data_IF_647101020031
#
_entry.id   IF_647101020031
#
_cell.length_a   1.000
_cell.length_b   1.000
_cell.length_c   1.000
_cell.angle_alpha   90.00
_cell.angle_beta   90.00
_cell.angle_gamma   90.00
#
_symmetry.space_group_name_H-M   'P 1'
#
loop_
_entity.id
_entity.type
_entity.pdbx_description
1 polymer ?
#
# COMPACT_ATOMS: atom_id res chain seq x y z
N UNK A 1 -24.11 -9.23 -10.33
CA UNK A 1 -23.32 -10.30 -9.31
C UNK A 1 -23.11 -8.62 -7.75
N UNK A 2 -23.28 -8.89 -6.99
CA UNK A 2 -23.38 -8.16 -6.14
C UNK A 2 -22.06 -8.13 -5.91
N UNK A 3 -21.21 -7.20 -5.49
CA UNK A 3 -19.43 -6.54 -5.09
C UNK A 3 -19.60 -7.57 -3.65
N UNK A 4 -19.23 -8.48 -3.38
CA UNK A 4 -18.70 -8.28 -2.03
C UNK A 4 -17.87 -7.62 -1.10
N UNK A 5 -18.45 -6.36 -0.62
CA UNK A 5 -17.63 -5.51 0.19
C UNK A 5 -17.07 -6.32 1.57
N UNK A 6 -15.81 -6.34 0.88
CA UNK A 6 -14.90 -6.54 2.36
C UNK A 6 -15.35 -6.21 3.56
N UNK A 7 -15.69 -6.99 4.23
CA UNK A 7 -16.09 -6.83 5.72
C UNK A 7 -15.03 -6.29 7.18
N UNK A 8 -15.44 -5.52 7.92
CA UNK A 8 -14.67 -5.09 8.90
C UNK A 8 -13.49 -6.32 9.01
N UNK A 9 -14.31 -7.49 9.58
CA UNK A 9 -13.70 -8.57 9.81
C UNK A 9 -12.38 -9.23 9.26
N UNK A 10 -12.74 -9.09 7.49
CA UNK A 10 -11.48 -10.06 6.47
C UNK A 10 -10.46 -8.38 6.79
N UNK A 11 -11.07 -7.11 6.87
CA UNK A 11 -9.57 -6.39 6.67
C UNK A 11 -8.72 -5.95 8.11
N UNK A 12 -9.76 -6.53 9.35
CA UNK A 12 -8.71 -6.64 10.56
C UNK A 12 -7.78 -8.25 9.95
N UNK A 13 -8.32 -8.61 9.83
CA UNK A 13 -7.45 -9.93 9.63
C UNK A 13 -6.42 -9.98 8.91
N UNK A 14 -7.01 -9.36 7.35
CA UNK A 14 -5.44 -8.80 7.00
C UNK A 14 -4.60 -8.11 7.67
N UNK A 15 -5.17 -7.15 8.23
CA UNK A 15 -3.78 -6.10 9.23
C UNK A 15 -3.03 -6.99 9.93
N UNK A 16 -3.60 -7.98 11.30
CA UNK A 16 -3.23 -8.83 11.98
C UNK A 16 -1.85 -9.88 11.19
N UNK A 17 -2.49 -10.67 9.90
CA UNK A 17 -1.51 -11.00 9.20
C UNK A 17 0.18 -10.31 8.99
N UNK A 18 -0.12 -9.16 9.10
CA UNK A 18 1.35 -8.16 8.55
C UNK A 18 2.10 -7.86 9.83
N UNK A 19 1.76 -8.43 11.80
CA UNK A 19 1.84 -7.97 12.51
C UNK A 19 3.32 -9.31 13.05
N UNK A 20 4.40 -8.04 12.82
CA UNK A 20 5.61 -8.61 13.71
C UNK A 20 6.28 -8.85 12.31
N UNK A 21 5.98 -9.29 11.40
CA UNK A 21 6.21 -9.36 10.01
C UNK A 21 7.25 -8.06 9.25
N UNK A 22 8.05 -8.75 8.24
CA UNK A 22 8.84 -7.52 7.56
C UNK A 22 8.28 -7.32 5.81
N UNK A 23 7.55 -6.47 5.65
CA UNK A 23 7.44 -5.90 4.36
C UNK A 23 7.91 -5.05 3.10
N UNK A 24 8.74 -5.97 1.76
CA UNK A 24 9.77 -5.49 1.28
C UNK A 24 9.07 -4.74 0.33
N UNK A 25 10.21 -3.23 0.35
CA UNK A 25 9.46 -3.12 -1.09
C UNK A 25 10.49 -3.69 -2.30
N UNK A 26 9.76 -3.54 -3.35
CA UNK A 26 10.27 -4.54 -4.71
C UNK A 26 9.72 -3.95 -6.04
N UNK A 27 10.26 -3.78 -7.20
CA UNK A 27 10.21 -2.73 -8.10
C UNK A 27 10.35 -3.90 -9.55
N UNK A 28 10.66 -5.02 -9.38
CA UNK A 28 10.72 -6.62 -10.12
C UNK A 28 10.28 -7.93 -9.53
N UNK A 29 9.55 -8.41 -10.01
CA UNK A 29 9.20 -9.69 -9.75
C UNK A 29 10.23 -10.79 -9.52
N UNK A 30 11.60 -10.26 -10.10
CA UNK A 30 12.35 -10.96 -9.00
C UNK A 30 12.67 -11.12 -7.74
N UNK A 31 12.73 -9.79 -7.35
CA UNK A 31 12.97 -8.72 -6.15
C UNK A 31 11.90 -9.45 -5.37
N UNK A 32 10.93 -9.33 -5.58
CA UNK A 32 9.58 -10.34 -4.80
C UNK A 32 9.65 -11.18 -4.71
N UNK A 33 10.29 -12.21 -5.40
CA UNK A 33 10.70 -13.90 -5.33
C UNK A 33 12.12 -13.96 -4.12
N UNK A 34 12.50 -12.63 -4.38
CA UNK A 34 14.14 -12.97 -2.96
C UNK A 34 13.43 -12.47 -1.78
N UNK A 35 12.78 -11.65 -2.18
CA UNK A 35 11.58 -11.07 -0.93
C UNK A 35 11.17 -12.12 0.23
N UNK A 36 10.51 -13.00 -0.61
CA UNK A 36 9.34 -14.42 -0.25
C UNK A 36 10.76 -14.71 0.37
N UNK A 37 11.15 -16.20 -0.59
CA UNK A 37 11.98 -16.75 0.00
C UNK A 37 12.86 -16.31 1.23
N UNK A 38 13.36 -14.85 1.52
CA UNK A 38 14.09 -14.32 3.00
C UNK A 38 13.02 -14.29 3.86
N UNK A 39 11.42 -14.90 3.80
CA UNK A 39 10.69 -14.79 4.70
C UNK A 39 10.05 -13.17 4.93
N UNK A 40 9.56 -12.14 4.59
CA UNK A 40 8.62 -11.44 4.24
C UNK A 40 7.81 -11.47 4.03
N UNK A 41 6.62 -11.17 4.83
CA UNK A 41 5.26 -11.16 5.16
C UNK A 41 3.97 -11.10 4.04
N UNK A 42 4.83 -9.77 3.44
CA UNK A 42 3.96 -8.94 2.25
C UNK A 42 5.16 -8.19 1.09
N UNK A 43 4.72 -8.11 0.20
CA UNK A 43 5.70 -7.28 -0.86
C UNK A 43 4.82 -5.99 -1.32
N UNK A 44 5.55 -4.43 -1.47
CA UNK A 44 4.98 -3.60 -1.70
C UNK A 44 6.27 -3.41 -3.00
N UNK A 45 5.08 -3.76 -3.65
CA UNK A 45 5.26 -3.24 -6.02
C UNK A 45 5.09 -1.87 -5.72
N UNK A 46 6.62 -1.28 -6.36
CA UNK A 46 7.18 0.14 -6.55
C UNK A 46 7.14 0.54 -7.80
N UNK A 47 7.45 1.78 -8.34
CA UNK A 47 7.80 2.32 -9.69
C UNK A 47 9.38 2.23 -9.06
N UNK A 48 9.58 3.04 -8.11
CA UNK A 48 11.30 3.13 -7.73
C UNK A 48 11.21 2.81 -5.80
N UNK A 49 12.30 2.40 -5.71
CA UNK A 49 12.93 2.34 -4.56
C UNK A 49 12.72 3.75 -3.69
N UNK A 50 12.66 4.14 -2.29
CA UNK A 50 12.58 5.46 -1.79
C UNK A 50 13.93 6.33 -1.84
N UNK A 51 15.11 4.86 -1.74
CA UNK A 51 16.35 5.65 -2.14
C UNK A 51 16.64 6.34 -3.48
N UNK A 52 16.25 6.44 -4.46
CA UNK A 52 15.80 6.39 -5.87
C UNK A 52 15.16 7.36 -6.04
N UNK A 53 13.94 7.54 -5.50
CA UNK A 53 13.38 8.87 -5.02
C UNK A 53 13.99 9.90 -4.46
N UNK A 54 14.09 9.61 -3.34
CA UNK A 54 15.18 10.75 -3.47
C UNK A 54 16.41 11.31 -4.06
N UNK A 55 17.51 10.34 -4.50
CA UNK A 55 18.38 11.21 -5.14
C UNK A 55 17.98 11.63 -6.29
N UNK A 56 16.40 11.08 -7.23
CA UNK A 56 16.20 11.35 -8.12
C UNK A 56 15.55 12.64 -8.16
N UNK A 57 14.86 13.34 -7.11
CA UNK A 57 13.88 14.06 -6.34
C UNK A 57 12.48 13.37 -7.35
N UNK A 58 11.41 14.23 -6.28
CA UNK A 58 9.86 14.23 -6.68
C UNK A 58 9.16 13.10 -6.27
N UNK A 59 7.73 12.79 -6.70
CA UNK A 59 6.92 12.21 -6.07
C UNK A 59 6.96 10.32 -6.27
N UNK A 60 7.03 9.65 -5.59
CA UNK A 60 6.17 8.47 -5.51
C UNK A 60 5.04 8.06 -5.91
N UNK A 61 5.08 7.37 -7.20
CA UNK A 61 4.14 7.71 -8.11
C UNK A 61 3.45 6.22 -8.24
N UNK A 62 2.12 5.61 -8.13
CA UNK A 62 1.85 4.24 -8.25
C UNK A 62 2.40 3.64 -9.69
N UNK A 63 3.15 2.35 -9.59
CA UNK A 63 3.66 1.50 -10.07
C UNK A 63 3.27 1.14 -11.42
N UNK A 64 3.74 0.84 -12.37
CA UNK A 64 2.99 0.86 -14.06
C UNK A 64 1.83 -0.95 -13.29
N UNK A 65 0.96 -0.56 -13.66
CA UNK A 65 0.05 -1.79 -14.16
C UNK A 65 0.56 -3.33 -14.07
N UNK A 66 1.47 -2.98 -15.40
CA UNK A 66 1.96 -4.35 -15.63
C UNK A 66 3.38 -4.89 -14.97
N UNK A 67 4.15 -3.71 -13.82
CA UNK A 67 4.90 -4.42 -12.81
C UNK A 67 3.99 -4.90 -11.57
N UNK A 68 3.19 -4.03 -10.91
CA UNK A 68 2.38 -4.89 -10.17
C UNK A 68 1.92 -6.16 -10.69
N UNK A 69 1.19 -6.32 -11.65
CA UNK A 69 0.89 -7.69 -12.26
C UNK A 69 1.94 -8.44 -12.20
N UNK A 70 2.98 -8.20 -12.58
CA UNK A 70 4.23 -9.17 -12.91
C UNK A 70 4.47 -9.77 -11.59
N UNK A 71 4.65 -8.56 -10.57
CA UNK A 71 4.98 -9.12 -9.66
C UNK A 71 3.90 -10.12 -8.69
N UNK A 72 2.31 -9.71 -8.79
CA UNK A 72 1.38 -10.70 -8.03
C UNK A 72 1.68 -11.85 -8.58
N UNK A 73 1.82 -11.88 -9.51
CA UNK A 73 2.17 -13.39 -10.10
C UNK A 73 3.44 -14.50 -10.31
N UNK A 74 4.23 -13.46 -9.39
CA UNK A 74 5.26 -13.85 -9.25
C UNK A 74 5.81 -14.72 -7.17
N UNK A 75 4.90 -13.92 -6.64
CA UNK A 75 4.80 -14.58 -5.28
C UNK A 75 3.36 -14.75 -4.58
N UNK A 76 3.79 -15.59 -3.65
CA UNK A 76 2.08 -15.96 -2.98
C UNK A 76 1.72 -15.40 -1.85
N UNK A 77 2.70 -14.30 -1.34
CA UNK A 77 2.74 -13.67 0.14
C UNK A 77 1.84 -12.35 -1.06
N UNK A 78 1.00 -11.83 -0.20
CA UNK A 78 0.05 -10.66 0.01
C UNK A 78 1.19 -8.94 -0.79
N UNK A 79 0.57 -8.89 -1.84
CA UNK A 79 1.17 -7.62 -2.68
C UNK A 79 0.85 -6.32 -2.39
N UNK A 80 1.20 -5.46 -1.84
CA UNK A 80 0.77 -4.25 -2.00
C UNK A 80 1.11 -3.23 -2.67
N UNK A 81 0.24 -2.48 -3.20
CA UNK A 81 1.03 -1.47 -4.28
C UNK A 81 0.57 0.59 -3.77
N UNK A 82 1.28 1.08 -4.48
CA UNK A 82 1.76 2.35 -3.75
C UNK A 82 -0.09 3.04 -4.48
N UNK A 83 -0.44 4.00 -4.12
CA UNK A 83 -1.09 5.07 -4.66
C UNK A 83 -0.77 6.36 -3.66
N UNK A 84 -0.87 7.62 -4.84
CA UNK A 84 -0.62 8.85 -3.90
C UNK A 84 -1.72 9.49 -3.26
N UNK A 85 -1.57 10.47 -2.51
CA UNK A 85 -2.24 10.28 -1.38
C UNK A 85 -3.68 11.30 -1.61
N UNK A 86 -4.93 11.25 -2.06
CA UNK A 86 -5.62 11.66 -2.85
C UNK A 86 -6.16 11.26 -4.35
N UNK A 87 -5.44 10.35 -4.81
CA UNK A 87 -5.44 9.66 -5.91
C UNK A 87 -6.41 8.78 -5.87
N UNK A 88 -8.05 9.24 -6.05
CA UNK A 88 -9.05 7.89 -6.49
C UNK A 88 -8.84 7.46 -7.52
N UNK A 89 -7.99 7.65 -8.61
CA UNK A 89 -8.21 7.00 -9.97
C UNK A 89 -7.13 5.82 -9.83
N UNK A 90 -6.25 5.98 -9.07
CA UNK A 90 -4.55 4.94 -8.59
C UNK A 90 -5.67 3.87 -8.09
N UNK A 91 -6.48 4.34 -7.18
CA UNK A 91 -6.73 3.69 -6.03
C UNK A 91 -7.75 2.64 -6.76
N UNK A 92 -8.20 3.10 -7.56
CA UNK A 92 -9.15 2.64 -8.41
C UNK A 92 -8.35 0.96 -8.62
N UNK A 93 -7.92 1.57 -9.68
CA UNK A 93 -7.05 0.94 -11.06
C UNK A 93 -6.38 -0.59 -9.93
N UNK A 94 -5.58 0.01 -9.33
CA UNK A 94 -5.13 -0.75 -8.13
C UNK A 94 -6.30 -2.09 -7.31
N UNK A 95 -7.45 -1.57 -6.91
CA UNK A 95 -8.33 -2.45 -6.92
C UNK A 95 -9.40 -3.06 -7.46
N UNK A 96 -9.24 -2.64 -9.02
CA UNK A 96 -9.50 -3.53 -9.93
C UNK A 96 -8.36 -4.25 -10.14
N UNK A 97 -7.22 -4.54 -9.94
CA UNK A 97 -6.07 -5.24 -10.45
C UNK A 97 -6.37 -6.39 -9.05
N UNK A 98 -6.83 -6.31 -8.61
CA UNK A 98 -7.13 -7.48 -7.32
C UNK A 98 -5.44 -6.93 -6.42
N UNK A 99 -5.20 -6.25 -6.21
CA UNK A 99 -4.09 -6.05 -5.29
C UNK A 99 -4.43 -6.24 -3.36
N UNK A 100 -3.70 -6.94 -2.74
CA UNK A 100 -4.33 -7.41 -1.54
C UNK A 100 -4.52 -6.26 -0.23
N UNK A 101 -3.09 -5.12 -0.52
CA UNK A 101 -3.54 -3.74 0.12
C UNK A 101 -2.89 -2.68 -0.98
N UNK A 102 -3.79 -1.16 -0.79
CA UNK A 102 -3.41 0.17 -1.20
C UNK A 102 -2.33 0.74 -0.63
N UNK A 103 -1.39 0.86 -0.17
CA UNK A 103 -0.38 2.41 0.54
C UNK A 103 -0.96 3.66 -0.20
N UNK A 104 -1.59 3.91 0.98
CA UNK A 104 -1.68 5.86 0.18
C UNK A 104 -1.09 6.26 0.96
N UNK A 105 -0.07 6.65 0.69
CA UNK A 105 1.58 7.21 0.94
C UNK A 105 2.13 8.18 0.26
N UNK A 106 3.05 8.79 0.82
CA UNK A 106 4.37 9.44 -0.32
C UNK A 106 5.53 9.57 0.63
N UNK A 107 6.72 9.87 0.33
CA UNK A 107 7.90 9.35 0.65
C UNK A 107 8.43 10.35 1.35
N UNK A 108 8.25 11.49 0.30
CA UNK A 108 9.02 12.51 0.50
C UNK A 108 8.11 14.31 0.89
N UNK A 109 7.09 14.07 -0.11
CA UNK A 109 6.28 15.33 -0.22
C UNK A 109 4.97 14.85 -0.34
N UNK A 110 3.90 15.33 0.60
CA UNK A 110 2.62 14.61 0.38
C UNK A 110 2.19 15.43 -0.40
N UNK A 111 1.06 14.79 -1.50
CA UNK A 111 0.56 15.51 -2.40
C UNK A 111 -0.63 16.15 -2.10
N UNK A 112 -1.35 15.43 -0.76
CA UNK A 112 -2.33 16.04 -0.41
C UNK A 112 -2.25 15.93 1.50
N UNK A 113 -1.75 16.49 2.01
CA UNK A 113 -1.73 16.79 3.89
C UNK A 113 -3.66 16.89 4.16
N UNK A 114 -4.71 17.16 3.52
CA UNK A 114 -5.82 17.74 3.91
C UNK A 114 -6.91 16.26 3.13
N UNK A 115 -6.64 15.43 2.36
CA UNK A 115 -7.65 15.35 1.46
C UNK A 115 -7.57 13.60 1.15
N UNK A 116 -7.49 12.71 2.30
CA UNK A 116 -7.09 11.21 1.83
C UNK A 116 -8.64 11.21 1.35
N UNK A 117 -7.83 9.72 0.23
CA UNK A 117 -9.39 8.93 -0.26
C UNK A 117 -10.14 8.32 1.19
N UNK A 118 -11.52 8.47 0.97
CA UNK A 118 -12.71 7.66 1.36
C UNK A 118 -12.21 6.24 0.92
N UNK A 119 -11.80 5.58 2.57
CA UNK A 119 -11.28 4.06 1.84
C UNK A 119 -12.55 3.04 2.78
N UNK A 120 -13.68 3.84 2.75
CA UNK A 120 -14.82 2.82 2.79
C UNK A 120 -15.65 3.21 2.01
N UNK A 121 -15.40 3.44 0.93
CA UNK A 121 -15.22 3.13 -0.89
C UNK A 121 -15.15 2.09 -1.67
N UNK A 122 -14.28 1.28 -0.71
CA UNK A 122 -13.10 0.18 -1.18
C UNK A 122 -13.18 -0.85 -0.64
N UNK A 123 -13.32 -2.24 -1.16
CA UNK A 123 -13.17 -3.23 -0.35
C UNK A 123 -11.46 -4.16 0.13
N UNK A 124 -10.74 -3.33 -0.92
CA UNK A 124 -9.32 -3.80 -0.22
C UNK A 124 -9.14 -2.65 0.89
N UNK A 125 -8.33 -3.61 1.84
CA UNK A 125 -8.10 -2.75 2.54
C UNK A 125 -6.58 -1.77 2.43
N UNK A 126 -6.38 -0.61 3.32
CA UNK A 126 -5.57 0.21 3.24
C UNK A 126 -4.11 0.23 4.05
N UNK A 127 -3.02 0.73 3.68
CA UNK A 127 -1.92 0.90 4.74
C UNK A 127 -2.09 2.77 4.20
N UNK A 128 -1.36 2.92 5.72
CA UNK A 128 -0.93 4.27 5.52
C UNK A 128 0.09 4.92 6.74
N UNK A 129 1.06 5.56 6.11
CA UNK A 129 2.09 5.81 6.85
C UNK A 129 1.62 7.43 8.15
N UNK A 130 1.75 7.14 9.24
CA UNK A 130 2.20 8.67 9.96
C UNK A 130 3.51 8.75 10.53
N UNK A 131 3.68 10.19 11.10
CA UNK A 131 4.43 10.51 12.23
C UNK A 131 4.46 10.61 12.99
N UNK A 132 3.26 11.02 13.48
CA UNK A 132 2.77 11.71 14.94
C UNK A 132 1.46 11.12 15.02
N UNK A 133 0.35 11.31 16.40
CA UNK A 133 -0.68 10.79 16.59
C UNK A 133 -1.35 11.79 15.99
N UNK A 134 -1.82 12.96 15.56
CA UNK A 134 -2.78 13.43 15.13
C UNK A 134 -2.54 12.75 13.88
N UNK A 135 -1.57 12.75 12.85
CA UNK A 135 -1.98 11.84 11.28
C UNK A 135 -2.62 10.70 11.69
N UNK A 136 -1.96 10.20 12.59
CA UNK A 136 -2.73 8.62 12.65
C UNK A 136 -4.36 8.92 12.92
N UNK A 137 -4.44 9.87 13.65
CA UNK A 137 -6.30 10.21 14.16
C UNK A 137 -6.38 10.02 12.84
N UNK A 138 -6.15 11.17 11.91
CA UNK A 138 -6.86 11.97 10.72
C UNK A 138 -6.31 10.80 9.58
N UNK A 139 -5.90 9.75 9.59
CA UNK A 139 -5.71 8.61 8.66
C UNK A 139 -6.88 7.41 9.16
N UNK A 140 -6.97 7.56 10.83
CA UNK A 140 -8.13 6.94 10.92
C UNK A 140 -9.25 7.09 10.98
N UNK A 141 -9.46 8.58 11.21
CA UNK A 141 -10.55 9.01 10.81
C UNK A 141 -11.24 8.81 9.30
N UNK A 142 -10.30 9.06 8.28
CA UNK A 142 -10.67 8.68 6.73
C UNK A 142 -11.27 7.53 6.43
N UNK A 143 -10.99 6.86 7.68
CA UNK A 143 -10.45 5.45 7.25
C UNK A 143 -11.84 4.26 8.38
N UNK A 144 -12.60 3.53 8.18
CA UNK A 144 -13.06 2.51 9.03
C UNK A 144 -11.95 1.57 9.68
N UNK A 145 -11.12 0.93 8.51
CA UNK A 145 -9.70 0.49 9.24
C UNK A 145 -8.99 0.63 8.24
N UNK A 146 -7.15 1.12 8.71
CA UNK A 146 -6.28 0.83 8.93
C UNK A 146 -4.88 0.35 9.51
N UNK A 147 -4.07 -0.39 8.44
CA UNK A 147 -2.70 -0.38 9.00
C UNK A 147 -1.98 0.61 9.29
N UNK A 148 -1.91 1.08 10.26
CA UNK A 148 -1.00 2.13 10.27
C UNK A 148 0.79 1.57 10.69
N UNK A 149 1.48 2.07 9.91
CA UNK A 149 3.30 1.73 10.17
C UNK A 149 3.67 3.33 10.54
N UNK A 150 4.59 3.16 11.31
CA UNK A 150 5.41 3.63 12.07
C UNK A 150 6.63 4.44 10.78
N UNK A 151 6.59 5.76 10.24
CA UNK A 151 7.61 6.05 9.44
C UNK A 151 9.25 6.26 10.35
N UNK A 152 9.93 5.29 10.11
CA UNK A 152 11.59 5.23 10.81
C UNK A 152 11.89 6.92 9.96
N UNK A 153 12.29 7.36 11.06
CA UNK A 153 13.18 8.46 10.66
C UNK A 153 14.57 8.30 10.59
#
# INVERSE_FOLDING_TARGET
MSKIVGSERVKRGMAEMQKGGVIMDVVNAEQAKIAEEAGAVAVMALERVPSDIRAAGGVARMANPKIVEEVMNAVSIPVMAKARIGHITEARVLESMGVDYIDESEVLNPADEEYHLRKDQFTVPFVCGCRNLGEAARRIGAVSYTHLRAHET
#
